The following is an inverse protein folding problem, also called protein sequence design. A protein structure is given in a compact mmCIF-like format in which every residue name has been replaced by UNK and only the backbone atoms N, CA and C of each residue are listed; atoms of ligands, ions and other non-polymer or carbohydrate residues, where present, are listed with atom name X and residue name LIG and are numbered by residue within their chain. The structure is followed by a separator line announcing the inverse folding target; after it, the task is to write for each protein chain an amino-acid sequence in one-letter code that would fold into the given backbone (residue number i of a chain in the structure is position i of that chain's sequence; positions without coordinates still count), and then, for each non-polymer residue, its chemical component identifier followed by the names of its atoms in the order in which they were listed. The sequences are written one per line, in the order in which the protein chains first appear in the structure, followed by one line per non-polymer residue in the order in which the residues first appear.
data_IF_222236863158
#
_entry.id   IF_222236863158
#
_cell.length_a   1.000
_cell.length_b   1.000
_cell.length_c   1.000
_cell.angle_alpha   90.00
_cell.angle_beta   90.00
_cell.angle_gamma   90.00
#
_symmetry.space_group_name_H-M   'P 1'
#
loop_
_entity.id
_entity.type
_entity.pdbx_description
1 polymer ?
#
# COMPACT_ATOMS: atom_id res chain seq x y z
N UNK A 1 16.64 59.76 16.75
CA UNK A 1 15.58 58.71 18.01
C UNK A 1 14.60 57.93 17.39
N UNK A 2 14.42 58.66 16.24
CA UNK A 2 12.54 57.87 15.96
C UNK A 2 13.24 56.79 15.00
N UNK A 3 14.31 56.24 14.18
CA UNK A 3 14.53 55.15 13.60
C UNK A 3 14.89 53.78 14.77
N UNK A 4 15.38 54.01 15.78
CA UNK A 4 15.42 52.76 16.54
C UNK A 4 14.26 52.25 16.93
N UNK A 5 13.52 52.91 17.00
CA UNK A 5 11.75 52.66 17.76
C UNK A 5 11.33 51.71 16.43
N UNK A 6 11.22 52.49 15.16
CA UNK A 6 10.55 51.67 14.17
C UNK A 6 11.33 50.33 14.10
N UNK A 7 12.64 50.14 13.73
CA UNK A 7 13.16 48.37 13.94
C UNK A 7 12.62 48.03 15.17
N UNK A 8 13.09 48.44 16.47
CA UNK A 8 12.37 47.81 16.83
C UNK A 8 11.23 47.19 17.13
N UNK A 9 10.27 48.11 16.60
CA UNK A 9 9.10 47.60 16.20
C UNK A 9 8.49 46.70 14.77
N UNK A 10 9.56 47.10 14.01
CA UNK A 10 8.99 45.75 12.81
C UNK A 10 9.91 44.29 13.27
N UNK A 11 10.94 44.05 14.10
CA UNK A 11 11.97 43.32 14.86
C UNK A 11 10.75 42.45 15.66
N UNK A 12 9.89 43.03 16.63
CA UNK A 12 8.80 42.28 17.48
C UNK A 12 8.05 41.59 16.59
N UNK A 13 7.44 42.49 15.61
CA UNK A 13 6.28 41.99 13.97
C UNK A 13 6.59 40.85 13.91
N UNK A 14 7.68 40.83 13.73
CA UNK A 14 8.24 39.71 12.44
C UNK A 14 8.56 38.29 13.55
N UNK A 15 9.45 38.64 14.68
CA UNK A 15 9.13 37.83 16.26
C UNK A 15 7.67 36.89 16.48
N UNK A 16 6.82 37.97 16.52
CA UNK A 16 5.35 37.27 16.72
C UNK A 16 4.65 36.89 15.54
N UNK A 17 5.00 37.25 14.46
CA UNK A 17 4.55 36.26 13.31
C UNK A 17 4.72 34.82 13.24
N UNK A 18 6.28 35.06 13.19
CA UNK A 18 6.86 33.66 13.25
C UNK A 18 6.53 33.12 14.57
N UNK A 19 6.59 33.20 15.59
CA UNK A 19 6.14 32.79 17.05
C UNK A 19 4.53 31.98 16.78
N UNK A 20 3.90 32.63 16.34
CA UNK A 20 2.23 32.34 16.22
C UNK A 20 2.27 31.29 14.33
N UNK A 21 3.45 31.88 13.59
CA UNK A 21 3.17 30.72 12.37
C UNK A 21 3.71 29.56 12.81
N UNK A 22 4.67 29.01 14.10
CA UNK A 22 5.28 27.89 14.34
C UNK A 22 4.12 27.61 15.44
N UNK A 23 3.26 27.87 16.54
CA UNK A 23 2.22 27.65 17.18
C UNK A 23 1.19 27.23 16.21
N UNK A 24 0.77 27.54 14.32
CA UNK A 24 -0.09 27.03 14.20
C UNK A 24 0.24 25.83 13.41
N UNK A 25 1.60 25.74 13.00
CA UNK A 25 2.02 24.81 12.21
C UNK A 25 2.31 23.61 12.98
N UNK A 26 2.64 23.84 14.20
CA UNK A 26 2.68 22.69 15.48
C UNK A 26 1.71 22.17 15.51
N UNK A 27 0.55 23.33 15.74
CA UNK A 27 -1.18 22.75 16.14
C UNK A 27 -1.71 21.81 15.31
N UNK A 28 -1.57 22.46 13.99
CA UNK A 28 -1.93 21.46 12.57
C UNK A 28 -0.69 20.14 12.33
N UNK A 29 0.01 20.31 12.86
CA UNK A 29 0.93 19.05 12.55
C UNK A 29 0.04 17.75 13.46
N UNK A 30 0.22 18.45 14.68
CA UNK A 30 -0.03 17.83 15.77
C UNK A 30 -1.40 17.36 16.09
N UNK A 31 -2.43 18.07 15.58
CA UNK A 31 -3.95 17.71 15.22
C UNK A 31 -4.47 16.52 14.87
N UNK A 32 -3.53 16.04 13.83
CA UNK A 32 -4.19 14.75 13.20
C UNK A 32 -3.59 13.79 14.10
N UNK A 33 -2.42 13.55 14.91
CA UNK A 33 -2.29 12.61 15.46
C UNK A 33 -3.37 12.20 16.41
N UNK A 34 -3.41 10.46 15.99
CA UNK A 34 -4.51 9.60 16.94
C UNK A 34 -4.42 9.77 18.18
N UNK A 35 -5.28 9.19 18.99
CA UNK A 35 -4.83 9.27 20.55
C UNK A 35 -4.69 8.06 20.82
N UNK A 36 -3.53 7.35 20.97
CA UNK A 36 -3.31 5.79 21.37
C UNK A 36 -2.90 5.39 23.00
N UNK A 37 -3.31 5.94 23.46
CA UNK A 37 -3.97 5.71 25.20
C UNK A 37 -5.62 5.83 25.47
N UNK A 38 -6.17 5.28 26.29
CA UNK A 38 -7.30 5.07 26.40
C UNK A 38 -8.33 4.07 26.41
N UNK A 39 -9.73 4.20 26.95
CA UNK A 39 -10.70 3.32 26.94
C UNK A 39 -11.87 4.01 26.02
N UNK A 40 -12.19 2.77 24.77
CA UNK A 40 -13.21 3.18 24.13
C UNK A 40 -13.78 2.32 24.03
N UNK A 41 -15.54 2.57 24.14
CA UNK A 41 -16.69 1.60 24.16
C UNK A 41 -17.32 1.92 21.96
N UNK A 42 -16.69 0.84 21.39
CA UNK A 42 -16.94 0.60 19.93
C UNK A 42 -17.83 -0.20 19.66
N UNK A 43 -19.11 0.32 18.90
CA UNK A 43 -19.90 -0.81 18.19
C UNK A 43 -18.87 -2.21 17.28
N UNK A 44 -19.69 -2.83 17.45
CA UNK A 44 -19.16 -4.01 16.48
C UNK A 44 -18.06 -5.33 17.19
N UNK A 45 -17.55 -4.59 18.67
CA UNK A 45 -17.00 -5.70 19.38
C UNK A 45 -17.84 -6.37 20.39
N UNK A 46 -17.61 -7.68 20.25
CA UNK A 46 -18.22 -9.14 21.29
C UNK A 46 -17.59 -9.04 22.42
N UNK A 47 -16.51 -8.86 22.78
CA UNK A 47 -15.96 -9.05 23.80
C UNK A 47 -14.88 -7.51 24.06
N UNK A 48 -14.12 -7.18 25.03
CA UNK A 48 -12.79 -6.60 25.65
C UNK A 48 -11.77 -6.81 24.64
N UNK A 49 -11.22 -5.87 23.68
CA UNK A 49 -9.81 -5.66 23.43
C UNK A 49 -8.92 -5.13 23.69
N UNK A 50 -7.16 -5.28 23.78
CA UNK A 50 -6.39 -4.42 24.37
C UNK A 50 -5.66 -4.41 23.51
N UNK A 51 -5.51 -3.34 23.16
CA UNK A 51 -4.19 -2.74 22.06
C UNK A 51 -2.94 -1.78 22.97
N UNK A 52 -1.50 -2.94 22.86
CA UNK A 52 -0.50 -2.54 23.36
C UNK A 52 0.49 -2.07 22.31
N UNK A 53 0.70 -0.74 22.66
CA UNK A 53 1.97 -0.22 21.56
C UNK A 53 3.03 -0.08 22.22
N UNK A 54 4.49 -0.50 21.82
CA UNK A 54 5.47 -0.80 22.03
C UNK A 54 6.64 0.73 22.14
N UNK A 55 7.45 0.61 22.07
CA UNK A 55 8.48 1.95 22.07
C UNK A 55 8.57 2.65 21.11
N UNK A 56 8.22 1.85 19.79
CA UNK A 56 8.34 1.91 18.21
C UNK A 56 6.92 2.27 17.81
N UNK A 57 6.01 1.89 18.79
CA UNK A 57 4.66 2.13 17.69
C UNK A 57 4.44 0.85 17.54
N UNK A 58 4.43 0.05 17.64
CA UNK A 58 4.26 -1.33 17.15
C UNK A 58 3.05 -1.99 18.17
N UNK A 59 1.50 -1.90 17.40
CA UNK A 59 0.76 -2.74 17.79
C UNK A 59 1.04 -4.26 18.38
N UNK A 60 0.47 -4.47 19.48
CA UNK A 60 0.26 -5.98 19.92
C UNK A 60 -1.07 -6.23 20.87
N UNK A 61 -1.80 -7.17 19.69
CA UNK A 61 -3.29 -7.14 20.01
C UNK A 61 -3.68 -8.55 21.13
N UNK A 62 -4.67 -7.75 21.62
CA UNK A 62 -5.38 -9.19 22.52
C UNK A 62 -6.91 -8.89 22.73
N UNK A 63 -7.13 -10.44 21.84
CA UNK A 63 -8.67 -10.60 21.81
C UNK A 63 -9.10 -11.72 21.91
N UNK A 64 -10.23 -12.30 22.51
CA UNK A 64 -11.26 -14.04 23.18
C UNK A 64 -11.51 -14.51 21.79
N UNK A 65 -11.75 -13.45 20.28
CA UNK A 65 -12.05 -14.30 19.32
C UNK A 65 -11.87 -13.38 18.23
N UNK A 66 -11.69 -14.24 16.85
CA UNK A 66 -11.34 -13.99 15.60
C UNK A 66 -11.96 -12.34 15.24
N UNK A 67 -13.28 -12.32 15.56
CA UNK A 67 -13.89 -10.68 14.79
C UNK A 67 -13.63 -9.94 15.42
N UNK A 68 -13.21 -9.97 16.96
CA UNK A 68 -12.55 -9.05 17.82
C UNK A 68 -11.43 -8.53 17.65
N UNK A 69 -10.44 -9.48 17.15
CA UNK A 69 -8.97 -9.35 17.02
C UNK A 69 -8.93 -8.97 15.46
N UNK A 70 -9.75 -9.46 14.66
CA UNK A 70 -9.47 -8.60 12.83
C UNK A 70 -10.56 -7.19 13.48
N UNK A 71 -11.19 -6.29 14.05
CA UNK A 71 -11.31 -5.36 14.19
C UNK A 71 -10.70 -4.78 14.61
N UNK A 72 -9.75 -4.83 15.61
CA UNK A 72 -8.68 -4.08 16.02
C UNK A 72 -7.65 -4.40 15.74
N UNK A 73 -7.50 -4.85 14.81
CA UNK A 73 -6.42 -5.19 13.34
C UNK A 73 -6.67 -3.89 12.55
N UNK A 74 -8.36 -3.92 11.94
CA UNK A 74 -8.25 -2.94 11.10
C UNK A 74 -8.21 -1.17 11.86
N UNK A 75 -8.93 -1.29 13.15
CA UNK A 75 -8.77 -0.26 13.83
C UNK A 75 -7.45 0.70 14.16
N UNK A 76 -6.71 -0.51 14.05
CA UNK A 76 -4.71 -0.01 14.35
C UNK A 76 -4.13 0.18 13.35
N UNK A 77 -4.35 -0.35 12.52
CA UNK A 77 -4.06 -0.10 10.98
C UNK A 77 -4.38 1.27 10.69
N UNK A 78 -6.05 1.36 10.49
CA UNK A 78 -6.85 2.45 10.13
C UNK A 78 -5.89 4.06 10.57
N UNK A 79 -5.83 4.24 11.85
CA UNK A 79 -4.75 4.38 13.37
C UNK A 79 -3.87 4.94 12.65
N UNK A 80 -2.62 4.46 12.50
CA UNK A 80 -1.65 4.43 11.78
C UNK A 80 -1.45 4.56 10.12
N UNK A 81 -1.96 4.48 9.30
CA UNK A 81 -1.98 4.12 7.91
C UNK A 81 -3.17 4.72 6.98
N UNK A 82 -4.47 5.35 7.45
CA UNK A 82 -5.83 5.42 7.30
C UNK A 82 -5.47 6.08 5.97
N UNK A 83 -4.16 7.02 5.22
CA UNK A 83 -4.03 7.55 4.26
C UNK A 83 -3.40 6.79 3.10
N UNK A 84 -2.76 6.08 3.23
CA UNK A 84 -2.06 4.35 2.63
C UNK A 84 -2.93 3.77 2.25
N UNK A 85 -3.53 3.41 3.24
CA UNK A 85 -4.91 2.21 3.41
C UNK A 85 -6.02 2.82 1.58
N UNK A 86 -6.40 4.33 1.88
CA UNK A 86 -6.83 5.03 1.16
C UNK A 86 -6.40 4.75 -0.29
N UNK A 87 -4.84 5.21 -0.54
CA UNK A 87 -4.10 4.85 -2.12
C UNK A 87 -4.11 3.45 -2.63
N UNK A 88 -4.05 2.70 -1.20
CA UNK A 88 -3.91 0.95 -1.38
C UNK A 88 -5.15 0.56 -2.47
N UNK A 89 -6.65 1.22 -1.81
CA UNK A 89 -7.86 0.75 -2.27
C UNK A 89 -7.77 1.47 -3.48
N UNK A 90 -7.72 2.92 -3.84
CA UNK A 90 -8.47 3.67 -5.25
C UNK A 90 -7.09 3.09 -6.55
N UNK A 91 -5.55 2.49 -6.21
CA UNK A 91 -4.43 1.87 -7.02
C UNK A 91 -5.75 0.69 -7.64
N UNK A 92 -5.93 -0.06 -6.56
CA UNK A 92 -6.95 -1.58 -7.05
C UNK A 92 -8.13 -1.66 -7.22
N UNK A 93 -8.20 -0.51 -7.12
CA UNK A 93 -9.31 -0.24 -7.92
C UNK A 93 -9.80 0.26 -9.04
N UNK A 94 -8.67 1.39 -9.56
CA UNK A 94 -8.41 2.07 -10.73
C UNK A 94 -9.32 3.29 -10.42
N UNK A 95 -9.11 4.04 -9.23
CA UNK A 95 -9.73 5.37 -9.06
C UNK A 95 -8.75 6.35 -8.24
N UNK A 96 -7.79 6.22 -8.67
CA UNK A 96 -6.38 7.14 -8.19
C UNK A 96 -6.43 8.45 -8.63
N UNK A 97 -7.09 8.51 -10.33
CA UNK A 97 -6.97 10.06 -10.75
C UNK A 97 -8.46 10.88 -10.48
N UNK A 98 -9.02 10.05 -9.51
CA UNK A 98 -10.34 10.92 -9.43
C UNK A 98 -9.69 12.24 -7.96
N UNK A 99 -8.43 12.03 -7.44
CA UNK A 99 -7.78 12.40 -7.00
C UNK A 99 -6.31 12.96 -7.12
N UNK A 100 -5.78 12.25 -7.77
CA UNK A 100 -4.20 12.96 -7.80
C UNK A 100 -4.17 13.64 -9.42
N UNK A 101 -5.42 13.33 -10.78
CA UNK A 101 -5.94 14.25 -11.64
C UNK A 101 -5.17 13.14 -12.72
N UNK A 102 -4.51 13.72 -13.88
CA UNK A 102 -4.51 12.71 -15.46
C UNK A 102 -3.30 12.35 -14.77
N UNK A 103 -2.58 12.65 -14.28
CA UNK A 103 -0.40 12.39 -14.10
C UNK A 103 -1.02 10.52 -13.62
N UNK A 104 -1.95 9.76 -13.28
CA UNK A 104 -2.24 8.46 -12.68
C UNK A 104 -3.22 7.89 -13.55
N UNK A 105 -4.00 8.37 -14.41
CA UNK A 105 -5.29 8.01 -14.96
C UNK A 105 -5.07 6.38 -15.85
N UNK A 106 -3.69 6.50 -16.81
CA UNK A 106 -3.14 5.10 -17.12
C UNK A 106 -2.88 4.00 -16.21
N UNK A 107 -2.65 4.02 -14.92
CA UNK A 107 -2.82 3.47 -13.79
C UNK A 107 -3.69 3.05 -13.67
N UNK A 108 -5.29 3.71 -13.45
CA UNK A 108 -6.59 3.59 -13.46
C UNK A 108 -6.85 3.02 -14.99
N UNK A 109 -6.69 3.25 -15.99
CA UNK A 109 -6.94 2.21 -17.19
C UNK A 109 -6.41 1.17 -16.87
N UNK A 110 -4.84 0.88 -16.90
CA UNK A 110 -4.31 -0.71 -16.58
C UNK A 110 -5.47 -1.69 -15.29
N UNK A 111 -5.32 -0.86 -13.89
CA UNK A 111 -6.10 -1.90 -12.89
C UNK A 111 -7.44 -2.08 -13.48
N UNK A 112 -7.89 -1.16 -14.26
CA UNK A 112 -9.85 -1.56 -14.40
C UNK A 112 -9.61 -2.67 -15.93
N UNK A 113 -7.98 -2.66 -16.80
CA UNK A 113 -8.33 -3.82 -17.51
C UNK A 113 -8.00 -5.07 -16.84
N UNK A 114 -6.97 -4.75 -16.43
CA UNK A 114 -6.45 -6.64 -15.12
C UNK A 114 -7.93 -6.69 -14.62
N UNK A 115 -8.32 -5.57 -13.46
CA UNK A 115 -9.86 -6.02 -13.07
C UNK A 115 -9.97 -6.51 -11.72
N UNK A 116 -8.56 -5.94 -10.49
CA UNK A 116 -8.22 -6.81 -9.34
C UNK A 116 -9.75 -6.40 -8.85
N UNK A 117 -10.51 -5.52 -8.96
CA UNK A 117 -11.76 -5.28 -7.81
C UNK A 117 -12.83 -6.02 -8.25
N UNK A 118 -13.18 -6.47 -9.70
CA UNK A 118 -13.96 -7.40 -10.12
C UNK A 118 -13.57 -8.61 -9.75
N UNK A 119 -12.00 -8.91 -9.70
CA UNK A 119 -11.72 -10.44 -8.94
C UNK A 119 -11.81 -10.94 -7.91
N UNK A 120 -11.58 -9.12 -7.00
CA UNK A 120 -12.14 -9.54 -5.73
C UNK A 120 -13.41 -9.53 -5.29
N UNK A 121 -14.50 -9.17 -6.25
CA UNK A 121 -16.14 -8.86 -5.71
C UNK A 121 -16.42 -10.52 -5.60
N UNK A 122 -15.75 -11.46 -7.18
CA UNK A 122 -16.28 -12.43 -7.10
C UNK A 122 -15.69 -13.39 -5.72
N UNK A 123 -14.24 -13.10 -5.44
CA UNK A 123 -13.76 -13.40 -4.47
C UNK A 123 -14.81 -13.58 -3.19
N UNK A 124 -15.13 -12.13 -3.08
CA UNK A 124 -15.58 -12.12 -1.69
C UNK A 124 -17.27 -12.25 -1.94
N UNK A 125 -18.04 -13.04 -2.82
CA UNK A 125 -19.01 -13.87 -3.01
C UNK A 125 -18.65 -15.54 -2.74
N UNK A 126 -17.72 -15.64 -2.95
CA UNK A 126 -17.50 -16.78 -2.44
C UNK A 126 -16.89 -17.50 -1.19
N UNK A 127 -16.25 -16.46 -0.63
CA UNK A 127 -15.66 -16.30 0.92
C UNK A 127 -16.61 -16.86 1.63
N UNK A 128 -16.38 -17.38 2.48
CA UNK A 128 -16.94 -18.20 3.99
C UNK A 128 -16.62 -17.98 4.74
N UNK A 129 -16.94 -18.89 6.01
CA UNK A 129 -16.33 -19.27 7.31
C UNK A 129 -15.56 -18.06 7.97
N UNK A 130 -14.04 -18.82 8.21
CA UNK A 130 -13.13 -18.12 8.75
C UNK A 130 -12.77 -16.44 7.94
N UNK A 131 -12.53 -16.50 6.52
CA UNK A 131 -12.33 -15.79 6.00
C UNK A 131 -13.49 -14.38 5.98
N UNK A 132 -14.84 -14.63 5.55
CA UNK A 132 -15.58 -13.67 5.75
C UNK A 132 -15.84 -13.21 7.14
N UNK A 133 -15.70 -13.82 7.86
CA UNK A 133 -15.59 -13.11 9.57
C UNK A 133 -14.42 -12.90 9.96
N UNK A 134 -12.89 -12.73 9.50
CA UNK A 134 -12.08 -11.72 9.55
C UNK A 134 -12.33 -10.38 8.57
N UNK A 135 -12.71 -11.08 7.21
CA UNK A 135 -12.71 -9.49 6.64
C UNK A 135 -13.83 -8.60 6.98
N UNK A 136 -14.69 -9.03 7.20
CA UNK A 136 -16.11 -8.50 7.96
C UNK A 136 -15.25 -7.56 9.28
N UNK A 137 -14.91 -8.66 9.97
CA UNK A 137 -14.48 -7.48 11.75
C UNK A 137 -13.32 -6.48 11.24
N UNK A 138 -12.38 -6.94 10.08
CA UNK A 138 -11.61 -5.58 9.94
C UNK A 138 -11.97 -4.78 9.12
N UNK A 139 -12.79 -4.54 8.49
CA UNK A 139 -13.89 -3.71 7.36
C UNK A 139 -14.64 -2.62 8.76
N UNK A 140 -14.87 -3.55 9.79
CA UNK A 140 -16.17 -3.03 10.86
C UNK A 140 -14.86 -1.92 11.73
N UNK A 141 -13.67 -2.64 11.86
CA UNK A 141 -12.72 -1.43 12.87
C UNK A 141 -12.19 -0.66 12.11
N UNK A 142 -11.83 -1.01 10.58
CA UNK A 142 -11.04 -0.03 10.13
C UNK A 142 -12.39 1.59 9.93
N UNK A 143 -13.35 1.30 9.63
CA UNK A 143 -14.67 2.12 9.49
C UNK A 143 -15.04 2.80 10.97
N UNK A 144 -14.62 1.89 12.01
CA UNK A 144 -15.21 2.64 13.66
C UNK A 144 -13.98 3.72 13.85
N UNK A 145 -12.94 3.56 13.34
CA UNK A 145 -12.05 4.31 13.22
C UNK A 145 -12.38 5.84 12.41
N UNK A 146 -12.38 5.38 10.96
CA UNK A 146 -13.09 6.68 10.13
C UNK A 146 -14.01 7.34 10.44
N UNK A 147 -15.30 6.84 11.29
CA UNK A 147 -16.29 7.18 12.07
C UNK A 147 -15.74 8.46 12.87
N UNK A 148 -14.68 8.20 13.67
CA UNK A 148 -14.37 9.34 15.14
C UNK A 148 -13.10 9.86 14.54
N UNK A 149 -12.55 9.53 13.46
CA UNK A 149 -11.07 10.31 13.44
C UNK A 149 -10.62 11.82 13.21
N UNK A 150 -10.08 12.15 13.53
CA UNK A 150 -9.27 13.72 12.96
C UNK A 150 -9.03 13.24 11.67
N UNK A 151 -9.15 13.27 10.45
CA UNK A 151 -8.37 13.42 9.46
C UNK A 151 -7.54 13.01 9.27
N UNK A 152 -6.05 12.29 8.71
CA UNK A 152 -4.75 12.57 8.75
C UNK A 152 -4.63 13.86 7.76
N UNK A 153 -3.89 14.29 7.70
CA UNK A 153 -3.28 15.91 7.10
C UNK A 153 -3.23 16.39 5.66
N UNK A 154 -3.55 14.46 4.68
CA UNK A 154 -3.10 14.04 3.39
C UNK A 154 -4.78 14.66 2.84
N UNK A 155 -5.78 14.08 3.95
CA UNK A 155 -7.17 14.95 3.40
C UNK A 155 -7.05 15.63 3.88
N UNK A 156 -6.85 16.33 4.44
CA UNK A 156 -7.34 17.88 4.65
C UNK A 156 -6.88 18.55 3.86
N UNK A 157 -5.82 18.33 2.97
CA UNK A 157 -5.09 19.06 1.76
C UNK A 157 -5.43 19.22 0.96
N UNK A 158 -6.42 17.61 0.83
CA UNK A 158 -7.36 17.33 -0.53
C UNK A 158 -8.16 17.52 -0.43
N UNK A 159 -8.90 18.21 0.68
CA UNK A 159 -10.41 18.10 1.09
C UNK A 159 -11.29 16.75 1.00
N UNK A 160 -10.81 16.29 1.10
CA UNK A 160 -11.67 14.35 0.38
C UNK A 160 -11.61 13.92 1.81
N UNK A 161 -12.26 12.83 1.86
CA UNK A 161 -12.73 12.16 2.59
C UNK A 161 -13.05 10.54 2.12
N UNK A 162 -12.09 9.57 2.98
CA UNK A 162 -12.13 7.96 2.65
C UNK A 162 -13.80 7.90 2.67
N UNK A 163 -14.50 6.84 1.65
CA UNK A 163 -15.73 5.87 1.97
C UNK A 163 -15.45 4.87 2.74
N UNK A 164 -16.56 3.98 2.78
CA UNK A 164 -16.78 2.97 3.87
C UNK A 164 -15.92 1.94 3.69
N UNK A 165 -14.86 1.66 4.33
CA UNK A 165 -14.16 0.47 3.70
C UNK A 165 -15.20 -0.81 3.43
N UNK A 166 -15.05 -2.07 2.73
CA UNK A 166 -15.79 -3.02 2.66
C UNK A 166 -14.77 -4.20 2.63
N UNK A 167 -15.50 -5.21 2.98
CA UNK A 167 -14.42 -6.72 3.14
C UNK A 167 -13.71 -6.77 1.41
N UNK A 168 -14.10 -6.19 0.55
CA UNK A 168 -13.94 -6.28 -1.50
C UNK A 168 -12.61 -5.37 -1.34
N UNK A 169 -12.57 -3.78 -0.59
CA UNK A 169 -11.42 -3.25 -0.74
C UNK A 169 -10.09 -4.14 -0.37
N UNK A 170 -9.91 -4.74 0.75
CA UNK A 170 -8.95 -5.97 1.72
C UNK A 170 -8.14 -6.76 -0.08
N UNK A 171 -9.06 -7.35 -0.50
CA UNK A 171 -9.43 -8.56 -1.13
C UNK A 171 -9.01 -7.64 -2.53
N UNK A 172 -9.75 -6.76 -2.81
CA UNK A 172 -8.94 -5.91 -4.39
C UNK A 172 -7.28 -5.36 -4.26
N UNK A 173 -6.69 -5.07 -3.11
CA UNK A 173 -5.47 -4.75 -2.69
C UNK A 173 -4.80 -6.28 -2.84
N UNK A 174 -5.00 -7.04 -2.22
CA UNK A 174 -4.12 -8.22 -2.37
C UNK A 174 -3.89 -8.80 -3.42
N UNK A 175 -5.08 -9.04 -4.22
CA UNK A 175 -4.81 -8.85 -5.69
C UNK A 175 -4.11 -8.19 -6.52
N UNK A 176 -3.96 -6.92 -6.09
CA UNK A 176 -2.90 -5.72 -6.93
C UNK A 176 -1.71 -6.04 -6.41
N UNK A 177 -1.37 -6.61 -5.21
CA UNK A 177 -0.36 -7.01 -4.64
C UNK A 177 0.61 -8.09 -5.02
N UNK A 178 -0.34 -9.34 -5.10
CA UNK A 178 0.06 -10.40 -5.68
C UNK A 178 0.33 -10.26 -7.02
N UNK A 179 -0.27 -9.27 -8.07
CA UNK A 179 -0.08 -9.12 -9.01
C UNK A 179 1.65 -8.25 -9.65
N UNK A 180 1.44 -7.46 -8.60
CA UNK A 180 2.85 -6.68 -8.40
C UNK A 180 4.03 -7.26 -8.69
N UNK A 181 3.98 -8.80 -7.90
CA UNK A 181 5.24 -9.39 -7.24
C UNK A 181 5.16 -10.21 -8.40
N UNK A 182 4.59 -11.11 -9.24
CA UNK A 182 4.58 -11.81 -10.30
C UNK A 182 5.51 -11.16 -11.06
N UNK A 183 5.63 -10.18 -12.01
CA UNK A 183 6.38 -10.09 -12.43
C UNK A 183 6.11 -10.50 -14.53
N UNK A 184 7.26 -10.11 -15.03
CA UNK A 184 7.33 -10.91 -16.25
C UNK A 184 6.34 -10.78 -17.32
N UNK A 185 5.04 -9.99 -17.49
CA UNK A 185 3.88 -9.95 -18.98
C UNK A 185 4.92 -8.84 -20.00
N UNK A 186 5.35 -8.22 -19.08
CA UNK A 186 6.10 -6.66 -19.79
C UNK A 186 7.52 -7.41 -20.49
N UNK A 187 8.17 -7.78 -19.88
CA UNK A 187 9.38 -8.59 -20.15
C UNK A 187 9.25 -9.61 -21.39
N UNK A 188 7.87 -10.43 -21.19
CA UNK A 188 7.62 -11.34 -22.46
C UNK A 188 7.09 -10.59 -24.09
N UNK A 189 6.90 -9.23 -23.63
CA UNK A 189 6.45 -8.12 -24.84
C UNK A 189 8.36 -7.80 -25.32
N UNK A 190 8.98 -7.00 -24.15
CA UNK A 190 10.10 -6.82 -24.96
C UNK A 190 10.83 -8.30 -25.25
N UNK A 191 11.25 -9.42 -24.71
CA UNK A 191 11.77 -10.37 -25.58
C UNK A 191 10.75 -10.48 -26.73
N UNK A 192 9.47 -10.69 -27.06
CA UNK A 192 8.91 -10.90 -28.15
C UNK A 192 9.46 -10.07 -29.31
N UNK A 193 9.40 -8.72 -29.12
CA UNK A 193 9.67 -7.66 -29.73
C UNK A 193 11.67 -7.48 -30.44
N UNK A 194 12.29 -7.91 -29.60
CA UNK A 194 13.82 -7.91 -29.08
C UNK A 194 13.90 -9.76 -30.62
N UNK A 195 13.33 -10.32 -30.10
CA UNK A 195 13.22 -11.83 -31.10
C UNK A 195 12.91 -10.96 -32.54
N UNK A 196 11.72 -10.82 -33.13
CA UNK A 196 10.72 -10.17 -34.16
C UNK A 196 11.92 -8.92 -35.10
N UNK A 197 13.03 -7.99 -34.40
CA UNK A 197 13.73 -7.31 -35.13
C UNK A 197 15.10 -7.55 -34.81
N UNK A 198 15.69 -8.58 -33.96
CA UNK A 198 17.53 -8.32 -34.06
C UNK A 198 17.44 -10.47 -33.55
N UNK A 199 16.27 -11.32 -33.69
CA UNK A 199 16.36 -12.88 -33.97
C UNK A 199 16.34 -12.88 -32.77
N UNK A 200 16.40 -14.67 -32.18
CA UNK A 200 16.78 -15.09 -30.98
C UNK A 200 17.92 -14.97 -30.24
N UNK A 201 18.99 -15.13 -31.42
CA UNK A 201 20.08 -14.69 -30.99
C UNK A 201 20.62 -13.26 -29.69
N UNK A 202 20.16 -12.42 -30.24
CA UNK A 202 20.23 -11.11 -29.78
C UNK A 202 19.71 -11.31 -28.19
N UNK A 203 18.13 -11.94 -28.30
CA UNK A 203 18.07 -12.25 -27.12
C UNK A 203 18.30 -13.62 -25.97
N UNK A 204 19.04 -14.31 -26.17
CA UNK A 204 20.17 -15.42 -25.90
C UNK A 204 21.25 -14.28 -25.17
N UNK A 205 21.73 -13.48 -26.01
CA UNK A 205 22.99 -12.49 -25.65
C UNK A 205 22.43 -11.68 -24.18
N UNK A 206 21.14 -10.87 -24.52
CA UNK A 206 20.72 -10.16 -23.12
C UNK A 206 20.16 -10.57 -22.15
N UNK A 207 19.81 -11.98 -22.23
CA UNK A 207 19.34 -12.93 -21.06
C UNK A 207 20.05 -14.56 -21.35
N UNK A 208 21.15 -14.32 -20.45
CA UNK A 208 21.42 -15.96 -20.54
C UNK A 208 20.81 -16.34 -20.04
N UNK A 209 20.77 -18.08 -20.46
CA UNK A 209 20.23 -19.06 -19.34
C UNK A 209 20.86 -19.22 -18.43
N UNK A 210 20.16 -19.97 -17.19
CA UNK A 210 20.61 -19.73 -16.05
C UNK A 210 22.17 -21.13 -16.08
N UNK A 211 23.15 -20.22 -15.48
CA UNK A 211 24.17 -21.19 -15.61
C UNK A 211 24.24 -22.53 -15.04
N UNK A 212 25.01 -23.38 -15.86
CA UNK A 212 25.77 -24.62 -15.64
C UNK A 212 27.12 -24.53 -14.70
N UNK A 213 26.27 -25.08 -13.18
CA UNK A 213 27.31 -25.19 -12.49
C UNK A 213 26.37 -24.22 -10.80
N UNK A 214 25.57 -23.66 -11.21
CA UNK A 214 25.43 -22.67 -10.53
C UNK A 214 24.09 -23.20 -9.12
N UNK A 215 24.18 -22.48 -8.08
CA UNK A 215 23.18 -23.34 -7.46
C UNK A 215 21.58 -23.18 -7.33
N UNK A 216 20.92 -24.12 -7.30
CA UNK A 216 19.66 -24.63 -7.20
C UNK A 216 19.06 -24.34 -5.96
N UNK A 217 17.98 -23.72 -5.43
CA UNK A 217 17.35 -23.84 -4.32
C UNK A 217 16.77 -25.42 -3.80
N UNK A 218 16.44 -26.11 -4.69
CA UNK A 218 15.97 -27.35 -4.95
C UNK A 218 16.61 -28.39 -5.63
N UNK A 219 17.37 -29.58 -5.55
CA UNK A 219 17.82 -29.87 -4.23
C UNK A 219 18.82 -29.23 -3.64
N UNK A 220 19.08 -28.77 -2.16
CA UNK A 220 19.68 -28.00 -1.57
C UNK A 220 21.12 -28.54 -1.77
N UNK A 221 22.44 -27.90 -2.23
CA UNK A 221 23.53 -28.17 -2.51
C UNK A 221 24.06 -28.89 -3.83
N UNK A 222 23.15 -28.97 -5.24
CA UNK A 222 22.72 -29.50 -6.14
C UNK A 222 22.82 -28.08 -6.91
N UNK A 223 23.71 -28.45 -8.26
CA UNK A 223 24.05 -27.93 -8.95
C UNK A 223 23.08 -27.65 -10.06
N UNK A 224 22.68 -26.65 -11.03
CA UNK A 224 22.11 -26.41 -12.31
C UNK A 224 22.65 -27.02 -13.64
N UNK A 225 22.07 -27.72 -14.37
CA UNK A 225 22.84 -28.64 -15.05
C UNK A 225 23.05 -27.50 -16.70
N UNK A 226 22.47 -26.26 -16.43
CA UNK A 226 22.32 -25.39 -17.70
C UNK A 226 21.55 -25.50 -18.52
N UNK A 227 20.48 -24.61 -19.33
CA UNK A 227 19.83 -24.61 -20.26
C UNK A 227 20.95 -24.64 -21.56
N UNK A 228 20.19 -26.00 -22.45
CA UNK A 228 20.75 -26.09 -23.66
C UNK A 228 20.59 -24.78 -24.56
N UNK A 229 21.69 -24.55 -24.78
CA UNK A 229 21.51 -23.31 -25.72
C UNK A 229 21.11 -23.76 -27.08
N UNK A 230 19.92 -23.79 -27.52
CA UNK A 230 19.65 -23.69 -28.75
C UNK A 230 20.45 -22.72 -29.95
N UNK A 231 21.52 -22.72 -30.13
CA UNK A 231 22.90 -22.19 -30.76
C UNK A 231 24.17 -22.86 -31.04
N UNK A 232 24.38 -24.10 -30.55
CA UNK A 232 25.58 -24.65 -30.83
C UNK A 232 24.87 -25.42 -32.62
N UNK A 233 25.32 -24.50 -33.34
CA UNK A 233 25.58 -24.96 -34.43
C UNK A 233 26.58 -25.87 -34.80
N UNK A 234 26.45 -26.72 -34.73
CA UNK A 234 27.47 -28.23 -35.27
C UNK A 234 27.88 -27.87 -36.48
N UNK A 235 29.40 -26.90 -36.64
CA UNK A 235 29.97 -26.58 -38.10
C UNK A 235 30.57 -27.58 -38.21
N UNK A 236 29.99 -29.29 -38.74
CA UNK A 236 29.84 -30.24 -39.09
C UNK A 236 30.71 -29.66 -40.41
N UNK A 237 31.86 -29.59 -40.72
CA UNK A 237 33.17 -29.42 -41.45
C UNK A 237 33.00 -30.94 -42.73
N UNK A 238 32.72 -30.96 -43.76
CA UNK A 238 33.32 -31.74 -44.47
C UNK A 238 32.83 -30.98 -46.05
#
# INVERSE_FOLDING_TARGET
MGTARTVRRIATGALLAAGAAALVGGYVLRRPVPRAKGKLSLRGLRERVEIVRDRWGVPHIYASNLNDLAFAVGYAQAQDRLWQMEMNRRAAAGTLAELLGEPVLEIDRMTRRIGFRRAAERDWAEADGVEREALEGYSAGVNAYIARAKMPLEFTILRTRPAPWQPVDSLAFGRLFGWALTGNWDLEIVRSWTIERFGAEAMTELEPSYPAGAPVIVPPGTEAKGAATTGQSTGRSR
#
